data_IF_219954720149
#
_entry.id   IF_219954720149
#
_cell.length_a   1.000
_cell.length_b   1.000
_cell.length_c   1.000
_cell.angle_alpha   90.00
_cell.angle_beta   90.00
_cell.angle_gamma   90.00
#
_symmetry.space_group_name_H-M   'P 1'
#
loop_
_entity.id
_entity.type
_entity.pdbx_description
1 polymer ?
#
# COMPACT_ATOMS: atom_id res chain seq x y z
N UNK A 1 6.00 7.70 -3.53
CA UNK A 1 7.07 8.58 -3.26
C UNK A 1 7.71 9.40 -4.39
N UNK A 2 8.26 8.74 -5.74
CA UNK A 2 8.58 10.30 -6.76
C UNK A 2 8.08 11.26 -7.07
N UNK A 3 6.75 11.45 -7.43
CA UNK A 3 5.35 12.41 -7.21
C UNK A 3 5.43 13.52 -6.28
N UNK A 4 5.95 13.00 -5.31
CA UNK A 4 6.08 13.89 -3.71
C UNK A 4 7.74 14.81 -4.11
N UNK A 5 8.98 14.05 -4.48
CA UNK A 5 10.18 14.68 -4.46
C UNK A 5 9.86 15.12 -5.65
N UNK A 6 9.53 14.87 -6.78
CA UNK A 6 9.67 15.83 -7.97
C UNK A 6 8.75 16.99 -7.78
N UNK A 7 7.87 17.20 -7.18
CA UNK A 7 6.82 18.45 -6.68
C UNK A 7 7.52 19.34 -5.84
N UNK A 8 8.67 18.68 -4.33
CA UNK A 8 9.07 19.33 -3.85
C UNK A 8 10.51 19.70 -3.83
N UNK A 9 11.25 18.81 -4.42
CA UNK A 9 12.35 18.77 -4.62
C UNK A 9 13.09 18.92 -5.99
N UNK A 10 12.60 19.45 -7.47
CA UNK A 10 12.86 18.77 -8.88
C UNK A 10 14.30 18.98 -8.78
N UNK A 11 15.14 17.95 -9.91
CA UNK A 11 16.23 18.16 -9.95
C UNK A 11 16.83 17.90 -8.95
N UNK A 12 16.92 17.61 -7.58
CA UNK A 12 17.46 17.20 -6.33
C UNK A 12 18.14 15.87 -6.56
N UNK A 13 19.28 15.52 -6.08
CA UNK A 13 19.75 14.08 -5.66
C UNK A 13 18.74 13.62 -4.82
N UNK A 14 18.16 11.91 -5.52
CA UNK A 14 17.19 11.20 -4.55
C UNK A 14 17.56 11.32 -3.19
N UNK A 15 18.08 10.59 -2.82
CA UNK A 15 19.02 10.65 -1.19
C UNK A 15 18.90 11.52 -0.27
N UNK A 16 18.95 13.39 -1.33
CA UNK A 16 18.82 14.31 -0.08
C UNK A 16 17.74 14.70 -0.35
N UNK A 17 17.24 14.50 -1.42
CA UNK A 17 15.33 14.90 -1.63
C UNK A 17 14.47 14.12 -0.56
N UNK A 18 14.55 12.68 -0.35
CA UNK A 18 14.73 11.71 0.47
C UNK A 18 14.31 12.27 1.75
N UNK A 19 15.46 13.00 2.52
CA UNK A 19 16.06 12.98 3.69
C UNK A 19 15.07 14.55 3.74
N UNK A 20 15.53 15.38 3.14
CA UNK A 20 14.65 16.75 3.30
C UNK A 20 12.84 16.10 3.33
N UNK A 21 12.44 15.46 2.41
CA UNK A 21 10.90 15.23 2.70
C UNK A 21 10.46 14.78 4.09
N UNK A 22 11.94 13.87 4.50
CA UNK A 22 11.08 13.38 5.89
C UNK A 22 11.38 14.33 6.83
N UNK A 23 11.73 14.96 6.57
CA UNK A 23 12.25 16.53 7.44
C UNK A 23 11.34 17.67 7.70
N UNK A 24 10.70 17.57 6.79
CA UNK A 24 10.02 19.07 6.34
C UNK A 24 8.68 18.96 5.52
N UNK A 25 8.38 17.38 5.23
CA UNK A 25 7.28 17.28 4.92
C UNK A 25 6.41 15.63 5.44
N UNK A 26 6.57 15.79 6.75
CA UNK A 26 5.85 15.07 7.37
C UNK A 26 4.48 13.85 7.08
N UNK A 27 3.34 14.73 6.89
CA UNK A 27 2.20 14.43 6.28
C UNK A 27 2.24 13.97 5.38
N UNK A 28 2.76 14.53 4.10
CA UNK A 28 3.00 13.50 2.73
C UNK A 28 4.14 11.91 3.39
N UNK A 29 4.71 11.35 4.07
CA UNK A 29 5.28 10.33 4.49
C UNK A 29 4.46 9.91 5.08
N UNK A 30 3.51 10.13 6.05
CA UNK A 30 2.90 9.66 6.62
C UNK A 30 1.33 8.95 5.94
N UNK A 31 0.96 10.10 4.61
CA UNK A 31 0.21 9.58 3.43
C UNK A 31 0.88 8.49 2.36
N UNK A 32 1.73 8.61 2.18
CA UNK A 32 2.53 7.63 1.54
C UNK A 32 3.13 6.03 2.36
N UNK A 33 2.97 6.01 3.58
CA UNK A 33 3.59 5.21 4.73
C UNK A 33 2.23 4.54 4.94
N UNK A 34 0.95 5.17 5.39
CA UNK A 34 -0.05 4.86 4.92
C UNK A 34 -0.66 3.91 3.78
N UNK A 35 -0.94 4.39 2.73
CA UNK A 35 -1.05 4.66 1.31
C UNK A 35 -0.26 2.71 1.02
N UNK A 36 0.54 2.81 1.28
CA UNK A 36 1.79 1.56 0.93
C UNK A 36 1.12 0.59 1.36
N UNK A 37 1.19 0.37 3.13
CA UNK A 37 0.68 -0.55 3.35
C UNK A 37 -0.63 -1.07 3.62
N UNK A 38 -1.69 -0.12 3.33
CA UNK A 38 -2.87 -0.60 2.95
C UNK A 38 -3.42 -1.74 1.67
N UNK A 39 -2.83 -0.69 0.65
CA UNK A 39 -2.95 -1.21 -0.98
C UNK A 39 -1.57 -2.60 -1.57
N UNK A 40 -0.81 -2.28 -0.32
CA UNK A 40 -0.06 -4.15 -0.02
C UNK A 40 -1.10 -5.00 -0.08
N UNK A 41 -1.60 -4.85 0.96
CA UNK A 41 -2.52 -5.82 1.37
C UNK A 41 -3.71 -6.08 1.03
N UNK A 42 -4.15 -5.18 -0.32
CA UNK A 42 -5.34 -5.43 -1.29
C UNK A 42 -5.72 -6.92 -1.93
N UNK A 43 -4.08 -7.13 -1.99
CA UNK A 43 -4.22 -8.32 -3.27
C UNK A 43 -3.39 -8.86 -2.78
N UNK A 44 -3.51 -10.56 -3.40
CA UNK A 44 -2.12 -11.26 -3.17
C UNK A 44 -0.89 -11.45 -3.73
N UNK A 45 -0.77 -10.46 -4.74
CA UNK A 45 0.14 -10.03 -5.64
C UNK A 45 0.76 -8.86 -4.77
N UNK A 46 0.06 -8.19 -3.80
CA UNK A 46 0.39 -6.67 -3.06
C UNK A 46 1.95 -7.15 -2.53
N UNK A 47 2.24 -7.90 -1.87
CA UNK A 47 3.45 -7.57 -1.06
C UNK A 47 4.00 -9.50 -1.46
N UNK A 48 4.89 -9.70 -0.68
CA UNK A 48 6.28 -10.99 -0.52
C UNK A 48 5.30 -12.01 -0.10
N UNK A 49 4.71 -11.25 1.44
CA UNK A 49 4.25 -12.57 2.37
C UNK A 49 2.76 -13.17 1.58
N UNK A 50 2.06 -12.13 1.15
CA UNK A 50 0.71 -12.45 0.19
C UNK A 50 0.78 -13.53 -0.99
N UNK A 51 1.97 -13.38 -1.62
CA UNK A 51 2.13 -13.87 -2.79
C UNK A 51 2.51 -15.18 -2.30
N UNK A 52 3.98 -15.51 -0.94
CA UNK A 52 3.90 -16.92 -0.46
C UNK A 52 2.77 -17.81 -0.40
N UNK A 53 1.28 -17.05 0.56
CA UNK A 53 0.53 -17.60 1.16
C UNK A 53 -0.20 -18.08 -0.40
N UNK A 54 -0.21 -17.43 -1.56
CA UNK A 54 -1.01 -17.58 -3.00
C UNK A 54 -0.35 -18.73 -3.54
N UNK A 55 1.20 -18.89 -3.74
CA UNK A 55 1.74 -20.35 -4.18
C UNK A 55 1.36 -21.32 -3.03
N UNK A 56 1.59 -21.44 -2.09
CA UNK A 56 1.11 -22.16 -1.10
C UNK A 56 -0.31 -23.09 -1.46
N UNK A 57 -1.62 -21.82 -1.24
CA UNK A 57 -2.91 -22.16 -1.88
C UNK A 57 -2.56 -22.92 -2.96
N UNK A 58 -2.09 -22.88 -4.15
CA UNK A 58 -2.32 -23.08 -5.71
C UNK A 58 -1.62 -24.77 -5.53
N UNK A 59 -0.40 -24.75 -4.73
CA UNK A 59 0.58 -26.06 -4.54
C UNK A 59 -0.52 -26.89 -3.62
N UNK A 60 -1.35 -26.25 -2.46
CA UNK A 60 -2.34 -27.74 -1.80
C UNK A 60 -3.93 -27.96 -2.86
N UNK A 61 -3.68 -27.30 -4.46
CA UNK A 61 -4.60 -27.41 -5.09
C UNK A 61 -5.90 -26.13 -5.37
N UNK A 62 -5.48 -25.68 -4.17
CA UNK A 62 -7.10 -24.23 -3.86
C UNK A 62 -7.03 -23.25 -5.14
N UNK A 63 -8.28 -23.47 -5.67
CA UNK A 63 -8.32 -22.39 -6.99
C UNK A 63 -8.47 -21.00 -6.75
N UNK A 64 -7.06 -20.18 -6.99
CA UNK A 64 -7.03 -19.15 -6.74
C UNK A 64 -7.81 -17.76 -7.31
N UNK A 65 -8.54 -16.80 -6.94
CA UNK A 65 -9.27 -16.16 -7.56
C UNK A 65 -8.06 -15.24 -8.67
N UNK A 66 -9.31 -14.64 -9.70
CA UNK A 66 -8.23 -13.56 -10.46
C UNK A 66 -8.34 -12.81 -9.64
N UNK A 67 -7.51 -11.79 -10.07
CA UNK A 67 -6.88 -10.19 -9.29
C UNK A 67 -8.15 -9.01 -8.98
N UNK A 68 -8.82 -9.33 -10.22
CA UNK A 68 -9.95 -8.35 -9.90
C UNK A 68 -11.43 -9.38 -8.96
N UNK A 69 -11.13 -10.19 -9.53
CA UNK A 69 -12.18 -11.23 -8.24
C UNK A 69 -12.12 -11.35 -6.45
N UNK A 70 -10.33 -11.03 -6.70
CA UNK A 70 -9.95 -11.18 -5.07
C UNK A 70 -10.59 -9.84 -4.62
N UNK A 71 -10.54 -8.63 -5.44
CA UNK A 71 -10.56 -7.29 -5.19
C UNK A 71 -12.24 -7.37 -4.97
N UNK A 72 -12.80 -7.68 -5.28
CA UNK A 72 -14.14 -7.43 -5.49
C UNK A 72 -15.17 -8.27 -4.17
N UNK A 73 -14.68 -9.25 -4.09
CA UNK A 73 -15.44 -10.38 -3.19
C UNK A 73 -14.69 -10.40 -2.12
N UNK A 74 -13.47 -9.98 -1.91
CA UNK A 74 -12.64 -10.34 -0.59
C UNK A 74 -12.36 -8.88 0.09
N UNK A 75 -11.41 -7.89 -0.76
CA UNK A 75 -10.51 -7.03 -0.29
C UNK A 75 -11.35 -6.02 0.03
N UNK A 76 -12.37 -5.44 -0.93
CA UNK A 76 -13.26 -4.12 -0.76
C UNK A 76 -13.86 -4.07 -0.37
N UNK A 77 -14.88 -5.31 0.34
CA UNK A 77 -15.54 -5.78 1.18
C UNK A 77 -15.10 -6.04 3.16
N UNK A 78 -13.94 -6.22 3.17
CA UNK A 78 -13.59 -6.54 4.31
C UNK A 78 -12.35 -5.35 4.78
N UNK A 79 -11.01 -4.69 3.63
CA UNK A 79 -10.65 -4.00 3.99
C UNK A 79 -10.73 -2.29 3.58
N UNK A 80 -11.56 -2.24 2.64
CA UNK A 80 -12.10 -1.00 2.71
C UNK A 80 -12.99 -0.45 3.89
N UNK A 81 -13.89 -1.24 5.14
CA UNK A 81 -14.51 -0.33 6.17
C UNK A 81 -12.83 -0.69 6.94
N UNK A 82 -12.11 -1.60 7.24
CA UNK A 82 -11.33 -1.12 7.96
C UNK A 82 -10.04 0.09 7.37
N UNK A 83 -10.24 0.29 6.33
CA UNK A 83 -9.35 1.27 5.74
C UNK A 83 -9.97 2.72 6.60
N UNK A 84 -11.53 2.91 6.10
CA UNK A 84 -12.04 3.93 6.61
C UNK A 84 -12.20 4.27 8.53
N UNK A 85 -12.19 2.92 9.17
CA UNK A 85 -12.09 2.97 10.45
C UNK A 85 -10.84 3.74 10.81
N UNK A 86 -10.13 3.02 10.09
CA UNK A 86 -7.84 3.63 10.80
C UNK A 86 -7.77 4.35 10.37
N UNK A 87 -8.64 4.89 8.97
CA UNK A 87 -8.48 6.74 8.44
C UNK A 87 -9.43 7.90 9.77
N UNK A 88 -10.37 7.30 10.24
CA UNK A 88 -11.53 7.71 11.08
C UNK A 88 -10.38 8.43 12.41
N UNK A 89 -10.15 7.01 12.87
CA UNK A 89 -9.54 6.78 13.96
C UNK A 89 -8.28 8.21 14.08
N UNK A 90 -7.61 7.75 13.08
CA UNK A 90 -6.27 8.48 12.91
C UNK A 90 -5.74 9.43 12.40
N UNK A 91 -6.90 10.12 11.60
CA UNK A 91 -6.42 11.24 10.73
C UNK A 91 -7.81 11.77 10.57
N UNK A 92 -8.75 11.85 11.32
CA UNK A 92 -10.22 13.13 11.34
C UNK A 92 -10.06 13.44 12.61
#
# INVERSE_FOLDING_TARGET
FNTALGRFYPGMEEHAAVANLIATHNHYLLAISAGAVFFGAMTYIGNAPNFMVKSIAEEAGVPMPSFFGYLARWSIPLLLPVFLAVTFVFFA
#
